data_IF_956884400148
#
_entry.id   IF_956884400148
#
_cell.length_a   1.000
_cell.length_b   1.000
_cell.length_c   1.000
_cell.angle_alpha   90.00
_cell.angle_beta   90.00
_cell.angle_gamma   90.00
#
_symmetry.space_group_name_H-M   'P 1'
#
loop_
_entity.id
_entity.type
_entity.pdbx_description
1 polymer ?
#
# COMPACT_ATOMS: atom_id res chain seq x y z
N UNK A 1 16.31 -19.07 -50.66
CA UNK A 1 15.85 -17.24 -51.22
C UNK A 1 14.11 -17.83 -51.28
N UNK A 2 13.78 -16.74 -50.48
CA UNK A 2 12.17 -16.28 -50.48
C UNK A 2 10.78 -17.27 -49.47
N UNK A 3 10.62 -16.20 -48.94
CA UNK A 3 9.72 -16.04 -48.01
C UNK A 3 7.80 -16.97 -49.36
N UNK A 4 6.74 -17.52 -48.11
CA UNK A 4 5.54 -16.85 -48.25
C UNK A 4 5.02 -17.37 -47.18
N UNK A 5 4.44 -17.27 -46.06
CA UNK A 5 3.85 -16.34 -45.85
C UNK A 5 2.23 -17.30 -45.98
N UNK A 6 1.40 -17.76 -45.33
CA UNK A 6 0.32 -18.35 -45.19
C UNK A 6 -0.35 -18.05 -43.79
N UNK A 7 -0.73 -16.73 -43.03
CA UNK A 7 -1.30 -17.02 -41.87
C UNK A 7 -2.70 -17.78 -41.28
N UNK A 8 -2.08 -18.53 -40.33
CA UNK A 8 -3.81 -19.12 -40.12
C UNK A 8 -4.23 -18.51 -38.42
N UNK A 9 -5.49 -17.96 -38.81
CA UNK A 9 -5.29 -16.78 -37.37
C UNK A 9 -6.18 -17.22 -36.80
N UNK A 10 -5.11 -17.49 -35.21
CA UNK A 10 -5.44 -17.96 -34.27
C UNK A 10 -6.07 -16.54 -33.96
N UNK A 11 -7.29 -16.38 -33.82
CA UNK A 11 -7.77 -14.74 -33.20
C UNK A 11 -6.86 -14.73 -31.88
N UNK A 12 -6.63 -13.68 -31.66
CA UNK A 12 -5.93 -13.22 -30.48
C UNK A 12 -6.76 -12.38 -29.59
N UNK A 13 -8.16 -12.26 -29.77
CA UNK A 13 -9.12 -11.94 -29.14
C UNK A 13 -9.91 -12.90 -28.40
N UNK A 14 -9.76 -14.65 -29.07
CA UNK A 14 -9.81 -15.70 -28.33
C UNK A 14 -8.80 -15.91 -27.56
N UNK A 15 -6.77 -15.79 -27.15
CA UNK A 15 -6.93 -15.94 -26.22
C UNK A 15 -6.57 -14.92 -25.18
N UNK A 16 -6.98 -13.32 -25.69
CA UNK A 16 -7.01 -12.51 -24.66
C UNK A 16 -8.52 -12.89 -24.14
N UNK A 17 -9.29 -13.38 -24.64
CA UNK A 17 -10.87 -14.16 -23.93
C UNK A 17 -10.36 -14.81 -22.70
N UNK A 18 -9.56 -15.97 -23.00
CA UNK A 18 -9.01 -16.85 -22.43
C UNK A 18 -7.79 -16.51 -21.21
N UNK A 19 -7.26 -15.43 -20.95
CA UNK A 19 -6.22 -14.89 -20.23
C UNK A 19 -7.25 -13.61 -19.60
N UNK A 20 -8.18 -13.39 -19.85
CA UNK A 20 -8.95 -12.35 -19.29
C UNK A 20 -10.01 -13.44 -18.44
N UNK A 21 -10.63 -14.70 -19.02
CA UNK A 21 -11.46 -15.63 -18.16
C UNK A 21 -10.52 -16.25 -17.13
N UNK A 22 -8.86 -16.50 -17.02
CA UNK A 22 -8.47 -16.35 -15.97
C UNK A 22 -8.18 -15.21 -15.07
N UNK A 23 -8.62 -14.00 -15.20
CA UNK A 23 -8.74 -12.78 -14.27
C UNK A 23 -10.22 -12.94 -14.33
N UNK A 24 -11.25 -13.64 -14.48
CA UNK A 24 -12.05 -13.50 -14.35
C UNK A 24 -12.70 -14.53 -13.42
N UNK A 25 -12.45 -15.69 -12.86
CA UNK A 25 -12.29 -16.92 -12.12
C UNK A 25 -12.64 -16.59 -10.85
N UNK A 26 -13.30 -15.63 -10.48
CA UNK A 26 -14.64 -16.14 -9.68
C UNK A 26 -15.85 -14.99 -9.45
N UNK A 27 -17.10 -15.12 -10.03
CA UNK A 27 -18.21 -14.68 -9.69
C UNK A 27 -18.98 -14.80 -8.55
N UNK A 28 -18.12 -15.17 -7.26
CA UNK A 28 -18.92 -15.98 -6.19
C UNK A 28 -17.65 -16.04 -4.99
N UNK A 29 -18.40 -15.08 -4.16
CA UNK A 29 -18.00 -15.13 -3.09
C UNK A 29 -16.24 -14.99 -2.72
N UNK A 30 -15.58 -13.65 -2.52
CA UNK A 30 -14.20 -13.94 -1.81
C UNK A 30 -14.63 -14.68 -0.19
N UNK A 31 -14.56 -15.63 -0.26
CA UNK A 31 -14.58 -16.42 1.52
C UNK A 31 -13.96 -15.54 2.51
N UNK A 32 -13.62 -14.42 2.36
CA UNK A 32 -12.78 -13.79 3.57
C UNK A 32 -11.87 -12.75 2.96
N UNK A 33 -11.92 -11.60 4.33
CA UNK A 33 -11.28 -10.36 4.08
C UNK A 33 -9.69 -10.59 4.26
N UNK A 34 -9.66 -11.40 4.47
CA UNK A 34 -7.98 -12.15 4.53
C UNK A 34 -7.60 -12.49 2.46
N UNK A 35 -8.42 -13.38 2.41
CA UNK A 35 -8.40 -13.72 0.97
C UNK A 35 -8.05 -12.42 0.08
N UNK A 36 -8.90 -11.27 0.31
CA UNK A 36 -8.56 -10.10 0.00
C UNK A 36 -7.69 -9.39 -0.53
N UNK A 37 -6.76 -9.50 1.33
CA UNK A 37 -6.00 -9.00 1.25
C UNK A 37 -4.60 -9.24 0.57
N UNK A 38 -4.60 -10.78 0.59
CA UNK A 38 -3.60 -11.40 -0.26
C UNK A 38 -4.19 -11.04 -1.72
N UNK A 39 -4.69 -11.27 -2.44
CA UNK A 39 -5.10 -10.85 -3.76
C UNK A 39 -4.68 -9.01 -4.45
N UNK A 40 -5.32 -8.55 -3.40
CA UNK A 40 -4.58 -6.89 -2.83
C UNK A 40 -3.01 -7.06 -3.25
N UNK A 41 -2.68 -7.98 -2.02
CA UNK A 41 -0.78 -7.71 -1.98
C UNK A 41 -0.21 -8.21 -3.75
N UNK A 42 -0.72 -9.46 -4.22
CA UNK A 42 -0.33 -9.37 -5.85
C UNK A 42 -0.42 -8.37 -6.42
N UNK A 43 -1.83 -8.27 -6.17
CA UNK A 43 -1.92 -7.32 -7.52
C UNK A 43 -1.25 -5.83 -7.84
N UNK A 44 -0.52 -5.15 -6.36
CA UNK A 44 0.17 -4.03 -6.81
C UNK A 44 1.39 -4.66 -6.20
N UNK A 45 2.06 -5.99 -6.29
CA UNK A 45 3.64 -6.69 -6.38
C UNK A 45 3.21 -6.59 -7.63
N UNK A 46 1.96 -7.02 -8.57
CA UNK A 46 2.37 -7.48 -10.33
C UNK A 46 2.11 -5.87 -11.03
N UNK A 47 1.54 -4.85 -9.85
CA UNK A 47 1.68 -3.11 -10.69
C UNK A 47 3.18 -2.50 -10.11
N UNK A 48 4.13 -3.42 -10.30
CA UNK A 48 5.55 -2.85 -9.63
C UNK A 48 5.85 -1.77 -8.77
N UNK A 49 4.60 -2.03 -7.34
CA UNK A 49 5.06 -0.82 -6.51
C UNK A 49 6.08 -1.16 -5.72
N UNK A 50 6.86 -0.72 -4.84
CA UNK A 50 8.00 -1.19 -3.86
C UNK A 50 7.54 -1.86 -3.38
N UNK A 51 8.36 -2.82 -3.18
CA UNK A 51 8.31 -3.45 -2.20
C UNK A 51 8.43 -3.46 -0.37
N UNK A 52 8.85 -2.06 -0.16
CA UNK A 52 8.61 -1.19 1.05
C UNK A 52 6.74 -1.00 1.33
N UNK A 53 6.25 -0.66 0.04
CA UNK A 53 5.17 -0.19 0.30
C UNK A 53 4.21 -1.43 0.24
N UNK A 54 4.29 -2.72 -0.17
CA UNK A 54 3.73 -3.72 -0.41
C UNK A 54 3.32 -4.44 1.02
N UNK A 55 4.86 -4.21 1.88
CA UNK A 55 4.65 -4.69 2.59
C UNK A 55 3.83 -3.84 3.87
N UNK A 56 4.47 -2.83 3.80
CA UNK A 56 3.50 -1.85 4.86
C UNK A 56 2.27 -2.44 4.62
N UNK A 57 1.67 -2.17 3.70
CA UNK A 57 0.12 -2.49 3.05
C UNK A 57 -0.41 -3.57 3.52
N UNK A 58 0.26 -4.34 3.63
CA UNK A 58 -0.12 -6.32 4.08
C UNK A 58 0.30 -6.03 5.61
N UNK A 59 1.20 -5.59 6.22
CA UNK A 59 1.45 -5.13 7.56
C UNK A 59 -0.02 -4.74 8.40
N UNK A 60 -0.77 -3.31 7.70
CA UNK A 60 -1.69 -2.60 7.94
C UNK A 60 -2.95 -3.89 7.78
N UNK A 61 -3.48 -4.06 6.78
CA UNK A 61 -4.56 -4.56 6.03
C UNK A 61 -4.61 -5.94 7.12
N UNK A 62 -3.33 -6.96 7.34
CA UNK A 62 -3.64 -7.65 8.05
C UNK A 62 -4.07 -7.45 9.48
N UNK A 63 -3.34 -6.70 10.37
CA UNK A 63 -3.72 -5.99 11.79
C UNK A 63 -5.41 -6.04 11.75
N UNK A 64 -6.05 -5.34 10.71
CA UNK A 64 -7.26 -5.19 10.90
C UNK A 64 -7.82 -6.33 10.50
N UNK A 65 -7.68 -7.42 9.79
CA UNK A 65 -8.35 -8.75 9.40
C UNK A 65 -8.51 -9.00 10.85
N UNK A 66 -7.34 -9.44 11.34
CA UNK A 66 -6.85 -10.50 12.46
C UNK A 66 -8.06 -10.55 13.57
N UNK A 67 -8.61 -11.80 13.92
CA UNK A 67 -9.50 -12.07 13.86
C UNK A 67 -11.12 -12.41 13.58
N UNK A 68 -11.08 -11.76 12.27
CA UNK A 68 -12.04 -11.45 11.26
C UNK A 68 -11.80 -11.95 9.53
N UNK A 69 -10.92 -12.98 9.74
CA UNK A 69 -10.35 -12.94 8.71
C UNK A 69 -11.10 -13.86 7.59
N UNK A 70 -12.13 -14.95 8.04
CA UNK A 70 -13.05 -15.66 7.13
C UNK A 70 -13.99 -14.38 6.90
N UNK A 71 -14.50 -13.13 7.60
CA UNK A 71 -15.56 -12.47 7.42
C UNK A 71 -15.52 -11.69 5.99
N UNK A 72 -16.78 -12.13 5.67
CA UNK A 72 -17.04 -11.60 4.22
C UNK A 72 -16.75 -10.15 3.60
N UNK A 73 -16.36 -9.40 2.60
CA UNK A 73 -15.93 -8.52 2.66
C UNK A 73 -17.31 -7.12 2.79
N UNK A 74 -18.80 -7.82 2.96
CA UNK A 74 -20.24 -6.74 2.85
C UNK A 74 -20.18 -6.72 3.78
N UNK A 75 -20.08 -7.47 5.17
CA UNK A 75 -20.17 -7.16 6.57
C UNK A 75 -19.34 -6.10 7.48
N UNK A 76 -18.45 -5.62 6.25
CA UNK A 76 -17.71 -4.44 7.04
C UNK A 76 -18.27 -3.54 6.95
N UNK A 77 -19.11 -2.91 7.48
CA UNK A 77 -19.98 -1.07 7.45
C UNK A 77 -18.96 -0.31 7.78
N UNK A 78 -19.40 0.81 7.50
CA UNK A 78 -18.34 2.08 8.30
C UNK A 78 -18.04 1.77 9.74
N UNK A 79 -18.94 1.76 10.62
CA UNK A 79 -19.28 1.79 12.14
C UNK A 79 -18.17 0.75 12.37
N UNK A 80 -17.60 -0.10 12.03
CA UNK A 80 -16.24 -0.78 11.62
C UNK A 80 -15.32 -0.43 11.87
N UNK A 81 -15.33 0.62 10.48
CA UNK A 81 -14.02 0.82 10.34
C UNK A 81 -13.81 2.31 11.43
N UNK A 82 -14.69 2.50 11.90
CA UNK A 82 -14.95 3.82 12.73
C UNK A 82 -14.37 3.03 14.62
N UNK A 83 -15.12 2.25 14.64
CA UNK A 83 -14.99 1.55 15.86
C UNK A 83 -12.92 1.09 16.19
N UNK A 84 -12.66 0.72 15.01
CA UNK A 84 -11.56 0.42 14.48
C UNK A 84 -10.32 1.64 15.03
N UNK A 85 -10.78 2.87 13.91
CA UNK A 85 -9.78 4.15 14.47
C UNK A 85 -10.18 4.82 15.66
N UNK A 86 -10.95 4.64 16.45
CA UNK A 86 -10.75 4.80 18.05
C UNK A 86 -9.97 4.50 19.07
N UNK A 87 -9.48 2.96 18.85
CA UNK A 87 -8.59 3.10 19.26
C UNK A 87 -7.01 3.50 19.51
N UNK A 88 -6.92 4.49 18.06
CA UNK A 88 -5.63 4.87 18.27
C UNK A 88 -5.78 6.58 18.20
N UNK A 89 -5.52 7.42 19.45
CA UNK A 89 -5.10 8.90 19.42
C UNK A 89 -4.66 9.81 18.61
N UNK A 90 -3.83 9.66 17.69
CA UNK A 90 -2.76 10.11 16.82
C UNK A 90 -3.84 10.06 15.39
N UNK A 91 -4.50 11.03 15.24
CA UNK A 91 -4.90 11.93 13.86
C UNK A 91 -4.18 11.30 13.13
N UNK A 92 -2.89 11.56 12.56
CA UNK A 92 -2.14 11.03 11.48
C UNK A 92 -2.01 9.27 11.61
N UNK A 93 -2.24 8.12 12.72
CA UNK A 93 -2.61 6.97 12.60
C UNK A 93 -3.65 6.86 11.64
N UNK A 94 -4.63 7.53 12.21
CA UNK A 94 -5.91 7.33 12.02
C UNK A 94 -6.42 7.38 10.30
N UNK A 95 -5.53 8.76 9.86
CA UNK A 95 -5.13 8.70 8.29
C UNK A 95 -4.55 8.24 7.66
N UNK A 96 -3.45 7.38 8.56
CA UNK A 96 -3.22 6.28 7.23
C UNK A 96 -3.93 4.78 7.64
N UNK A 97 -4.61 4.53 8.73
CA UNK A 97 -5.23 3.52 8.56
C UNK A 97 -6.69 4.00 7.50
N UNK A 98 -7.54 5.23 7.55
CA UNK A 98 -8.44 5.14 6.44
C UNK A 98 -7.55 5.01 5.26
N UNK A 99 -6.58 6.01 4.48
CA UNK A 99 -5.99 5.24 3.37
C UNK A 99 -5.63 4.21 3.08
N UNK A 100 -5.22 3.25 3.90
CA UNK A 100 -5.12 1.84 3.36
C UNK A 100 -6.37 1.03 3.60
N UNK A 101 -7.17 1.50 4.47
CA UNK A 101 -8.26 0.72 4.10
C UNK A 101 -9.33 0.75 3.34
N UNK A 102 -9.45 2.13 2.96
CA UNK A 102 -10.20 2.84 1.64
C UNK A 102 -9.07 2.49 0.56
N UNK A 103 -7.81 1.80 0.16
CA UNK A 103 -7.13 0.88 -0.76
C UNK A 103 -7.82 -0.30 -0.75
N UNK A 104 -7.56 -0.77 0.01
CA UNK A 104 -8.04 -1.99 0.44
C UNK A 104 -9.97 -2.17 -0.46
N UNK A 105 -10.87 -1.78 0.06
CA UNK A 105 -12.21 -1.52 -0.24
C UNK A 105 -12.37 -0.87 -1.81
N UNK A 106 -11.62 0.27 -1.96
CA UNK A 106 -11.27 0.38 -3.69
C UNK A 106 -10.98 -0.59 -4.78
N UNK A 107 -10.20 -1.40 -3.92
CA UNK A 107 -9.75 -2.69 -4.79
C UNK A 107 -11.41 -3.32 -4.72
N UNK A 108 -11.59 -4.12 -3.62
CA UNK A 108 -12.81 -4.82 -3.72
C UNK A 108 -14.58 -4.14 -4.64
N UNK A 109 -14.23 -2.58 -4.19
CA UNK A 109 -15.38 -2.13 -5.30
C UNK A 109 -14.75 -2.99 -6.67
N UNK A 110 -13.79 -2.16 -7.16
CA UNK A 110 -13.66 -2.24 -8.76
C UNK A 110 -13.04 -3.97 -9.31
N UNK A 111 -13.09 -4.67 -8.04
CA UNK A 111 -13.35 -6.33 -8.85
C UNK A 111 -14.73 -6.77 -8.94
N UNK A 112 -15.59 -6.04 -8.00
CA UNK A 112 -17.09 -6.55 -7.88
C UNK A 112 -17.49 -7.02 -6.87
N UNK A 113 -16.35 -7.56 -5.66
CA UNK A 113 -16.94 -7.84 -4.36
C UNK A 113 -17.83 -7.28 -3.84
N UNK A 114 -17.68 -5.65 -3.71
CA UNK A 114 -18.69 -5.03 -2.81
C UNK A 114 -19.03 -3.93 -3.90
N UNK A 115 -20.48 -3.25 -3.45
CA UNK A 115 -20.95 -2.49 -4.25
C UNK A 115 -20.48 -0.97 -4.23
N UNK A 116 -20.01 -0.87 -2.83
CA UNK A 116 -19.60 1.04 -2.65
C UNK A 116 -18.66 0.81 -1.34
N UNK A 117 -17.51 1.67 -1.11
CA UNK A 117 -16.52 1.77 -0.44
C UNK A 117 -17.02 2.15 0.94
N UNK A 118 -16.96 1.67 2.21
CA UNK A 118 -17.54 1.62 3.46
C UNK A 118 -16.59 3.02 3.89
N UNK A 119 -15.65 3.00 3.63
CA UNK A 119 -14.63 4.49 4.12
C UNK A 119 -15.20 6.10 3.36
N UNK A 120 -15.98 6.15 2.18
CA UNK A 120 -16.14 6.93 1.66
C UNK A 120 -17.05 7.69 2.39
N UNK A 121 -18.09 7.33 3.10
CA UNK A 121 -18.98 7.50 4.44
C UNK A 121 -18.56 8.46 5.93
N UNK A 122 -17.07 8.15 5.87
CA UNK A 122 -16.22 8.52 6.91
C UNK A 122 -15.31 10.14 6.61
N UNK A 123 -15.78 10.78 7.90
CA UNK A 123 -15.03 11.93 7.53
C UNK A 123 -13.61 12.11 7.62
N UNK A 124 -13.16 12.71 6.50
CA UNK A 124 -11.86 12.48 6.34
C UNK A 124 -10.88 13.02 7.66
N UNK A 125 -10.16 12.65 8.28
CA UNK A 125 -9.37 12.85 9.71
C UNK A 125 -8.03 14.22 9.09
N UNK A 126 -8.55 15.52 9.38
CA UNK A 126 -7.65 16.89 8.86
C UNK A 126 -6.45 16.81 9.93
N UNK A 127 -5.60 16.83 9.58
CA UNK A 127 -4.30 16.83 10.31
C UNK A 127 -3.60 17.98 10.40
N UNK A 128 -3.09 18.67 11.24
CA UNK A 128 -2.20 19.83 11.27
C UNK A 128 -1.03 19.21 11.10
N UNK A 129 -0.37 19.87 9.88
CA UNK A 129 1.05 19.53 10.01
C UNK A 129 1.34 20.55 10.20
N UNK A 130 2.04 20.10 11.66
CA UNK A 130 3.24 20.92 12.08
C UNK A 130 4.74 21.23 11.16
N UNK A 131 5.36 22.02 11.29
CA UNK A 131 6.40 21.84 10.10
C UNK A 131 7.94 20.80 11.13
N UNK A 132 8.20 20.38 10.57
CA UNK A 132 9.53 19.79 11.27
C UNK A 132 10.30 20.59 12.26
N UNK A 133 10.89 20.40 13.08
CA UNK A 133 12.26 21.38 13.57
C UNK A 133 13.31 20.79 12.96
N UNK A 134 13.69 22.05 12.51
CA UNK A 134 15.20 22.44 11.72
C UNK A 134 16.37 22.06 12.74
N UNK A 135 17.55 21.76 12.71
CA UNK A 135 18.54 21.72 13.40
C UNK A 135 19.64 23.18 13.09
N UNK A 136 20.37 23.92 14.15
CA UNK A 136 20.90 25.11 14.19
C UNK A 136 22.05 24.52 13.90
N UNK A 137 22.81 25.37 13.51
CA UNK A 137 24.34 25.31 13.21
C UNK A 137 25.08 24.52 13.90
N UNK A 138 24.97 25.05 15.57
CA UNK A 138 25.06 24.69 16.78
C UNK A 138 24.69 23.52 17.24
N UNK A 139 23.61 22.85 16.57
CA UNK A 139 23.38 21.52 17.43
C UNK A 139 23.37 20.60 16.14
N UNK A 140 23.82 20.96 15.29
CA UNK A 140 24.46 20.02 13.56
C UNK A 140 26.31 19.90 14.00
N UNK A 141 26.90 20.84 14.29
CA UNK A 141 27.73 20.70 15.26
C UNK A 141 27.96 19.85 16.33
N UNK A 142 27.33 19.85 17.12
CA UNK A 142 27.18 18.94 18.69
C UNK A 142 26.55 17.68 18.32
N UNK A 143 25.80 17.44 17.09
CA UNK A 143 25.44 16.01 16.61
C UNK A 143 26.61 15.13 15.86
N UNK A 144 27.49 15.62 15.20
CA UNK A 144 28.58 15.59 14.60
C UNK A 144 29.62 15.14 15.80
N UNK A 145 29.61 15.58 16.20
CA UNK A 145 30.76 15.63 17.49
C UNK A 145 30.30 14.27 18.30
N UNK A 146 29.14 13.86 18.89
CA UNK A 146 28.77 13.01 19.71
C UNK A 146 28.39 11.84 18.94
N UNK A 147 28.44 11.88 17.34
CA UNK A 147 28.07 11.01 16.43
C UNK A 147 29.03 9.69 16.06
N UNK A 148 28.78 8.65 16.35
CA UNK A 148 29.87 7.80 16.43
C UNK A 148 30.37 7.81 14.70
N UNK A 149 31.66 6.86 15.16
CA UNK A 149 32.38 7.33 13.53
C UNK A 149 31.46 6.47 12.33
N UNK A 150 31.38 5.21 12.64
CA UNK A 150 30.72 4.69 11.29
C UNK A 150 29.41 5.22 10.95
N UNK A 151 28.62 6.09 11.81
CA UNK A 151 27.49 6.82 11.40
C UNK A 151 28.05 7.97 10.94
N UNK A 152 28.87 8.70 11.00
CA UNK A 152 29.06 10.17 10.64
C UNK A 152 29.35 10.26 8.82
N UNK A 153 29.65 9.25 8.13
CA UNK A 153 29.29 9.32 6.88
C UNK A 153 27.47 9.40 6.34
N UNK A 154 26.84 8.85 7.25
CA UNK A 154 25.38 8.61 7.02
C UNK A 154 24.76 10.03 7.32
N UNK A 155 25.38 10.87 8.43
CA UNK A 155 25.07 11.97 9.05
C UNK A 155 25.70 13.37 8.19
N UNK A 156 26.17 13.14 7.64
CA UNK A 156 27.32 14.13 6.95
C UNK A 156 26.23 14.08 5.73
N UNK A 157 25.96 13.67 4.54
CA UNK A 157 25.60 13.79 3.57
C UNK A 157 23.77 13.65 3.53
N UNK A 158 22.96 13.13 4.79
CA UNK A 158 22.24 13.58 5.35
C UNK A 158 21.60 14.83 5.18
N UNK A 159 22.51 15.67 6.09
CA UNK A 159 22.72 17.08 6.75
C UNK A 159 23.08 18.17 5.93
N UNK A 160 23.95 17.32 4.81
CA UNK A 160 24.51 18.65 3.86
C UNK A 160 24.57 18.61 2.45
N UNK A 161 24.47 17.34 2.49
CA UNK A 161 23.77 16.51 0.73
C UNK A 161 22.04 16.64 0.60
N UNK A 162 22.02 16.62 1.62
CA UNK A 162 20.12 16.37 1.48
C UNK A 162 19.59 15.30 1.09
N UNK A 163 20.76 14.19 0.81
CA UNK A 163 20.17 13.04 0.55
C UNK A 163 19.19 12.06 1.32
N UNK A 164 18.51 11.47 1.16
CA UNK A 164 18.01 10.79 2.02
C UNK A 164 18.03 9.52 2.55
N UNK A 165 17.51 9.18 3.91
CA UNK A 165 18.26 8.00 4.65
C UNK A 165 18.45 6.80 3.75
N UNK A 166 16.93 6.57 2.73
CA UNK A 166 17.25 5.17 2.28
C UNK A 166 17.75 5.42 0.95
N UNK A 167 18.52 6.49 0.29
CA UNK A 167 19.39 6.39 -0.63
C UNK A 167 20.46 6.52 0.00
N UNK A 168 21.06 7.19 0.67
CA UNK A 168 22.51 6.85 1.49
C UNK A 168 22.21 5.03 1.66
N UNK A 169 21.84 4.36 2.52
CA UNK A 169 21.52 3.07 2.41
C UNK A 169 21.91 2.11 1.10
N UNK A 170 21.78 2.42 0.13
CA UNK A 170 21.76 2.44 -1.22
C UNK A 170 23.53 2.73 -2.04
N UNK A 171 24.01 3.15 -1.04
CA UNK A 171 25.30 3.84 -1.71
C UNK A 171 26.32 2.47 -1.19
N UNK A 172 26.95 2.19 -2.52
CA UNK A 172 27.95 1.13 -2.25
C UNK A 172 29.37 1.93 -2.41
#
# INVERSE_FOLDING_TARGET
>A
MLQRCVKVGTCLILQAASELQLRQGSLGGVEGIGKCIDSVIEAKRAANRTARYVKSLGYYLRQFAAGREDKPLADFTSEHVEAWMVRYSSHYTRQTWLNRLSALFAFAVRRGYITANPCDRLDRVTVDKKPPQILSPAQSQQLLAQCPTVMRPYVVLGMFAGIRPEEIERLD
#
